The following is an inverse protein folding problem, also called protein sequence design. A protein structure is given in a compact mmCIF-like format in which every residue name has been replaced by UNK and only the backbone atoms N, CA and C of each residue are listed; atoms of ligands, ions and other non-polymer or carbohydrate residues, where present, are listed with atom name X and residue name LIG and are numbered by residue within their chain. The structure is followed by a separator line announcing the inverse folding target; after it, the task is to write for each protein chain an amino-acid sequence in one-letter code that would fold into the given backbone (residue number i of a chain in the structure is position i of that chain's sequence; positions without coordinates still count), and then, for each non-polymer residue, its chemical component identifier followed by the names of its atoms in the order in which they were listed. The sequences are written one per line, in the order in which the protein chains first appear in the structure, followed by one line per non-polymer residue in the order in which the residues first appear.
data_IF_474678483446
#
_entry.id   IF_474678483446
#
_cell.length_a   1.000
_cell.length_b   1.000
_cell.length_c   1.000
_cell.angle_alpha   90.00
_cell.angle_beta   90.00
_cell.angle_gamma   90.00
#
_symmetry.space_group_name_H-M   'P 1'
#
loop_
_entity.id
_entity.type
_entity.pdbx_description
1 polymer ?
#
# COMPACT_ATOMS: atom_id res chain seq x y z
N UNK A 1 -17.28 29.31 2.04
CA UNK A 1 -15.80 29.15 1.88
C UNK A 1 -15.16 29.78 3.21
N UNK A 2 -15.27 30.25 4.25
CA UNK A 2 -14.82 31.09 5.09
C UNK A 2 -15.12 30.23 6.44
N UNK A 3 -16.50 29.31 6.65
CA UNK A 3 -16.34 28.32 7.29
C UNK A 3 -15.92 27.28 7.77
N UNK A 4 -15.33 26.29 6.24
CA UNK A 4 -14.25 25.75 5.85
C UNK A 4 -13.14 26.36 6.44
N UNK A 5 -11.90 27.49 6.18
CA UNK A 5 -11.06 28.07 6.22
C UNK A 5 -10.71 28.17 8.09
N UNK A 6 -11.84 28.32 8.54
CA UNK A 6 -11.64 28.88 9.92
C UNK A 6 -10.96 27.25 10.84
N UNK A 7 -11.41 25.91 9.77
CA UNK A 7 -11.25 24.62 10.62
C UNK A 7 -9.92 23.96 10.04
N UNK A 8 -9.31 24.57 9.02
CA UNK A 8 -7.86 24.07 8.87
C UNK A 8 -7.33 23.59 8.93
N UNK A 9 -7.31 23.90 10.33
CA UNK A 9 -6.11 22.65 11.60
C UNK A 9 -6.52 21.33 11.57
N UNK A 10 -8.07 21.10 11.73
CA UNK A 10 -8.84 20.17 11.85
C UNK A 10 -8.38 19.15 10.58
N UNK A 11 -8.28 19.58 9.20
CA UNK A 11 -8.20 19.21 7.78
C UNK A 11 -6.60 19.12 7.97
N UNK A 12 -5.45 20.09 8.69
CA UNK A 12 -4.16 19.64 8.46
C UNK A 12 -3.98 18.35 9.13
N UNK A 13 -4.49 18.43 10.59
CA UNK A 13 -4.07 17.47 11.03
C UNK A 13 -4.94 16.15 10.46
N UNK A 14 -6.00 15.83 10.06
CA UNK A 14 -6.32 14.16 9.41
C UNK A 14 -5.43 14.12 8.05
N UNK A 15 -5.03 14.82 7.38
CA UNK A 15 -3.89 14.42 6.44
C UNK A 15 -2.85 14.47 6.84
N UNK A 16 -2.55 14.89 8.28
CA UNK A 16 -1.01 14.07 8.51
C UNK A 16 -1.49 12.81 9.54
N UNK A 17 -2.47 12.48 9.41
CA UNK A 17 -2.36 10.73 10.04
C UNK A 17 -2.43 10.17 9.23
N UNK A 18 -3.41 10.42 7.69
CA UNK A 18 -3.04 9.64 6.73
C UNK A 18 -1.99 9.48 5.75
N UNK A 19 -0.90 10.48 6.14
CA UNK A 19 0.66 10.67 6.04
C UNK A 19 0.87 9.44 6.62
N UNK A 20 1.00 9.13 7.55
CA UNK A 20 1.70 8.52 8.52
C UNK A 20 1.49 6.81 8.30
N UNK A 21 0.02 7.02 8.37
CA UNK A 21 -0.60 5.47 7.89
C UNK A 21 0.03 5.05 6.46
N UNK A 22 -0.20 5.80 5.67
CA UNK A 22 0.29 5.82 4.01
C UNK A 22 1.98 5.06 4.08
N UNK A 23 2.36 6.28 4.91
CA UNK A 23 4.39 5.09 5.43
C UNK A 23 4.32 4.58 5.89
N UNK A 24 3.83 4.29 7.00
CA UNK A 24 4.31 2.60 7.91
C UNK A 24 3.34 1.52 7.12
N UNK A 25 2.24 1.91 6.71
CA UNK A 25 1.86 0.45 5.75
C UNK A 25 2.64 0.45 4.56
N UNK A 26 3.32 1.77 4.13
CA UNK A 26 4.10 0.81 2.38
C UNK A 26 4.97 0.38 3.17
N UNK A 27 5.79 1.11 4.32
CA UNK A 27 6.74 -0.08 4.34
C UNK A 27 6.72 -1.05 5.01
N UNK A 28 6.14 -1.84 5.91
CA UNK A 28 5.14 -2.80 5.99
C UNK A 28 5.20 -3.82 4.95
N UNK A 29 4.33 -3.23 3.74
CA UNK A 29 3.88 -3.71 2.77
C UNK A 29 4.69 -4.03 1.33
N UNK A 30 5.88 -3.08 1.57
CA UNK A 30 7.24 -3.64 0.28
C UNK A 30 7.79 -4.36 1.39
N UNK A 31 8.02 -5.06 2.58
CA UNK A 31 8.96 -5.88 3.04
C UNK A 31 7.72 -7.21 3.03
N UNK A 32 7.04 -7.06 3.29
CA UNK A 32 5.81 -8.27 3.37
C UNK A 32 5.78 -9.02 1.68
N UNK A 33 6.00 -7.68 0.65
CA UNK A 33 5.59 -8.24 -0.73
C UNK A 33 6.75 -8.81 -1.18
N UNK A 34 7.72 -8.28 -1.00
CA UNK A 34 9.29 -8.86 -1.31
C UNK A 34 9.37 -10.20 -0.44
N UNK A 35 8.99 -10.77 0.49
CA UNK A 35 8.65 -11.97 1.37
C UNK A 35 7.92 -13.03 0.54
N UNK A 36 6.63 -12.51 -0.15
CA UNK A 36 6.06 -13.37 -0.71
C UNK A 36 6.11 -13.42 -1.81
N UNK A 37 6.52 -12.48 -2.95
CA UNK A 37 7.48 -12.58 -3.92
C UNK A 37 8.73 -13.95 -4.16
N UNK A 38 9.47 -13.46 -3.13
CA UNK A 38 10.53 -14.57 -2.89
C UNK A 38 10.04 -16.07 -3.04
N UNK A 39 9.37 -15.87 -2.03
CA UNK A 39 8.22 -17.47 -2.12
C UNK A 39 7.67 -17.91 -3.08
N UNK A 40 6.92 -17.12 -3.71
CA UNK A 40 6.05 -16.97 -5.07
C UNK A 40 7.17 -17.88 -6.20
N UNK A 41 8.70 -17.30 -6.06
CA UNK A 41 9.41 -17.68 -7.34
C UNK A 41 10.52 -18.98 -6.75
N UNK A 42 10.24 -19.07 -5.80
CA UNK A 42 11.24 -20.28 -5.01
C UNK A 42 10.94 -21.69 -5.63
N UNK A 43 11.93 -22.49 -5.76
CA UNK A 43 12.23 -23.92 -6.50
C UNK A 43 10.91 -24.61 -5.65
N UNK A 44 10.56 -23.95 -4.19
CA UNK A 44 9.83 -24.96 -3.21
C UNK A 44 8.39 -25.28 -4.01
N UNK A 45 7.52 -26.17 -3.79
CA UNK A 45 6.29 -25.88 -4.31
C UNK A 45 5.45 -25.77 -2.84
N UNK A 46 5.82 -25.77 -1.75
CA UNK A 46 4.88 -25.47 -0.21
C UNK A 46 5.12 -23.90 -0.45
N UNK A 47 6.38 -23.27 -0.45
CA UNK A 47 6.32 -21.47 -0.31
C UNK A 47 5.24 -21.27 -1.27
N UNK A 48 5.89 -21.63 -2.63
CA UNK A 48 4.75 -21.30 -3.67
C UNK A 48 3.06 -21.10 -3.08
N UNK A 49 2.98 -22.28 -2.82
CA UNK A 49 1.42 -22.87 -2.46
C UNK A 49 0.85 -21.28 -1.27
N UNK A 50 1.34 -21.51 -0.47
CA UNK A 50 1.57 -20.76 0.75
C UNK A 50 1.37 -19.06 0.52
N UNK A 51 2.62 -18.85 -0.66
CA UNK A 51 1.99 -17.25 -0.47
C UNK A 51 0.61 -16.90 -1.96
N UNK A 52 0.76 -17.76 -2.69
CA UNK A 52 -0.40 -18.25 -3.78
C UNK A 52 -1.55 -18.11 -2.69
N UNK A 53 -2.01 -18.60 -2.26
CA UNK A 53 -3.33 -19.13 -0.71
C UNK A 53 -3.08 -17.33 -0.43
N UNK A 54 -1.95 -17.02 0.60
CA UNK A 54 -2.20 -15.77 0.95
C UNK A 54 -2.66 -15.16 0.03
N UNK A 55 -2.12 -14.84 -1.18
CA UNK A 55 -2.03 -13.37 -2.32
C UNK A 55 -3.59 -13.54 -2.50
N UNK A 56 -4.05 -14.63 -3.04
CA UNK A 56 -5.36 -15.03 -3.90
C UNK A 56 -6.11 -14.64 -2.85
N UNK A 57 -6.34 -15.46 -1.74
CA UNK A 57 -7.50 -15.26 -0.10
C UNK A 57 -7.96 -13.70 0.18
N UNK A 58 -6.38 -12.96 0.40
CA UNK A 58 -6.53 -11.45 0.60
C UNK A 58 -6.86 -10.63 -0.27
N UNK A 59 -6.48 -10.63 -1.66
CA UNK A 59 -6.80 -10.14 -2.48
C UNK A 59 -8.07 -10.02 -3.29
N UNK A 60 -8.72 -11.27 -3.07
CA UNK A 60 -10.19 -11.45 -3.31
C UNK A 60 -10.85 -11.56 -2.37
N UNK A 61 -10.44 -10.63 -1.38
CA UNK A 61 -11.50 -10.16 0.01
C UNK A 61 -11.49 -8.59 -0.22
N UNK A 62 -12.11 -7.90 0.15
CA UNK A 62 -12.57 -6.54 -0.14
C UNK A 62 -11.54 -5.78 1.27
N UNK A 63 -11.07 -4.71 1.24
CA UNK A 63 -9.90 -4.16 2.37
C UNK A 63 -10.52 -3.56 3.43
N UNK A 64 -12.50 -3.46 3.12
CA UNK A 64 -13.37 -3.46 4.65
C UNK A 64 -13.42 -4.31 5.25
N UNK A 65 -13.34 -5.62 4.73
CA UNK A 65 -13.46 -6.99 5.73
C UNK A 65 -12.40 -7.04 6.17
N UNK A 66 -11.08 -6.92 5.56
CA UNK A 66 -9.81 -7.13 5.76
C UNK A 66 -9.38 -6.29 7.14
N UNK A 67 -9.77 -5.26 7.50
CA UNK A 67 -9.70 -3.85 8.32
C UNK A 67 -10.71 -4.40 9.70
N UNK A 68 -11.63 -4.80 9.33
CA UNK A 68 -12.77 -5.40 10.85
C UNK A 68 -12.04 -6.31 11.05
N UNK A 69 -11.43 -7.53 10.47
CA UNK A 69 -10.87 -8.78 11.10
C UNK A 69 -9.95 -8.28 12.16
N UNK A 70 -9.19 -7.49 11.56
CA UNK A 70 -7.64 -6.62 12.57
C UNK A 70 -8.43 -6.00 13.40
N UNK A 71 -9.58 -4.69 13.14
CA UNK A 71 -9.72 -4.45 14.33
C UNK A 71 -10.78 -4.79 15.43
N UNK A 72 -11.56 -5.27 15.26
CA UNK A 72 -12.67 -6.30 15.88
C UNK A 72 -12.57 -7.52 16.16
N UNK A 73 -12.05 -7.92 14.70
CA UNK A 73 -11.83 -9.67 14.73
C UNK A 73 -10.61 -10.24 15.69
N UNK A 74 -9.41 -9.60 15.03
CA UNK A 74 -7.98 -10.36 15.78
C UNK A 74 -7.63 -9.33 17.39
N UNK A 75 -8.23 -8.27 17.05
CA UNK A 75 -8.03 -7.27 18.90
C UNK A 75 -9.29 -7.91 20.23
N UNK A 76 -10.15 -8.34 19.75
CA UNK A 76 -10.94 -9.21 20.28
C UNK A 76 -10.86 -10.48 20.39
N UNK A 77 -10.68 -11.06 19.48
CA UNK A 77 -10.42 -12.84 19.91
C UNK A 77 -8.76 -12.90 20.49
N UNK A 78 -8.32 -12.19 20.44
CA UNK A 78 -6.66 -12.34 20.76
C UNK A 78 -6.24 -11.96 22.29
N UNK A 79 -7.22 -10.97 22.71
CA UNK A 79 -7.23 -9.93 23.71
C UNK A 79 -5.95 -8.95 23.59
N UNK A 80 -5.28 -8.99 22.55
CA UNK A 80 -4.04 -8.14 22.68
C UNK A 80 -3.88 -6.94 21.78
N UNK A 81 -3.89 -5.61 23.09
CA UNK A 81 -3.32 -4.52 22.84
C UNK A 81 -2.23 -4.43 22.43
N UNK A 82 -2.54 -3.16 20.89
CA UNK A 82 -0.87 -2.81 20.52
C UNK A 82 -0.34 -1.83 20.87
N UNK A 83 -1.13 -0.83 22.12
CA UNK A 83 -0.68 0.36 22.51
C UNK A 83 -1.83 0.80 23.53
N UNK A 84 -1.03 1.20 24.32
CA UNK A 84 -1.75 1.64 26.11
C UNK A 84 -3.09 2.42 25.01
N UNK A 85 -3.27 3.01 24.56
CA UNK A 85 -4.56 3.72 24.07
C UNK A 85 -4.71 3.33 23.54
N UNK A 86 -6.29 3.96 22.72
CA UNK A 86 -7.43 2.83 21.91
C UNK A 86 -6.82 3.66 20.96
N UNK A 87 -7.16 4.65 20.39
CA UNK A 87 -6.47 5.47 19.38
C UNK A 87 -5.48 5.36 18.51
N UNK A 88 -3.83 4.77 18.90
CA UNK A 88 -2.85 4.27 18.76
C UNK A 88 -3.44 2.46 19.02
N UNK A 89 -3.67 1.91 19.63
CA UNK A 89 -4.27 0.69 19.19
C UNK A 89 -5.26 0.08 17.90
N UNK A 90 -5.90 1.08 17.05
CA UNK A 90 -6.97 1.16 16.37
C UNK A 90 -5.93 1.26 14.94
N UNK A 91 -4.97 3.16 15.13
CA UNK A 91 -4.10 2.78 14.27
C UNK A 91 -3.38 1.44 13.56
N UNK A 92 -2.72 0.94 14.57
CA UNK A 92 -1.49 -0.04 14.76
C UNK A 92 -2.09 -1.00 13.67
N UNK A 93 -3.45 -1.47 14.42
CA UNK A 93 -4.27 -2.45 13.26
C UNK A 93 -4.90 -2.11 11.96
N UNK A 94 -4.77 -0.81 12.01
CA UNK A 94 -5.14 -0.03 10.40
C UNK A 94 -3.95 -0.74 9.48
N UNK A 95 -3.00 0.30 10.29
CA UNK A 95 -1.47 -0.45 9.86
C UNK A 95 -1.32 -1.87 9.29
N UNK A 96 -1.29 -3.05 10.63
CA UNK A 96 -1.21 -3.99 9.91
C UNK A 96 -2.58 -4.42 8.95
N UNK A 97 -3.92 -4.62 8.70
CA UNK A 97 -4.34 -4.77 7.53
C UNK A 97 -4.53 -4.07 6.35
N UNK A 98 -4.20 -2.71 6.30
CA UNK A 98 -3.13 -2.27 5.14
C UNK A 98 -2.12 -3.20 4.49
N UNK A 99 -1.13 -2.97 5.31
CA UNK A 99 0.04 -3.40 4.78
C UNK A 99 0.00 -4.98 4.47
N UNK A 100 -1.06 -5.95 5.00
CA UNK A 100 -1.87 -7.22 4.84
C UNK A 100 -2.01 -7.32 3.40
N UNK A 101 -2.56 -6.39 2.81
CA UNK A 101 -3.93 -6.21 1.82
C UNK A 101 -3.00 -5.82 1.08
N UNK A 102 -1.78 -4.64 1.03
CA UNK A 102 -1.52 -3.85 -0.16
C UNK A 102 0.19 -4.61 -0.74
N UNK A 103 0.48 -5.48 0.77
CA UNK A 103 1.70 -6.57 0.39
C UNK A 103 1.21 -7.51 -0.76
N UNK A 104 0.04 -8.31 -0.91
CA UNK A 104 -0.48 -8.80 -2.09
C UNK A 104 -0.14 -7.90 -3.77
N UNK A 105 -0.61 -6.89 -3.71
CA UNK A 105 -0.33 -5.36 -4.81
C UNK A 105 0.88 -5.29 -5.25
N UNK A 106 1.65 -5.23 -4.15
CA UNK A 106 3.26 -5.05 -4.20
C UNK A 106 3.46 -6.46 -5.06
N UNK A 107 3.51 -7.35 -3.95
CA UNK A 107 4.11 -9.34 -4.65
C UNK A 107 3.55 -9.66 -6.29
N UNK A 108 2.30 -9.04 -6.44
CA UNK A 108 1.95 -9.17 -8.12
C UNK A 108 2.59 -8.37 -8.56
N UNK A 109 3.03 -6.86 -8.30
CA UNK A 109 3.78 -5.94 -9.27
C UNK A 109 5.10 -6.17 -9.37
N UNK A 110 5.97 -6.89 -8.18
CA UNK A 110 7.55 -7.09 -8.39
C UNK A 110 7.51 -8.90 -9.16
N UNK A 111 6.43 -9.50 -9.16
CA UNK A 111 6.54 -10.89 -10.22
C UNK A 111 6.43 -10.60 -11.16
N UNK A 112 5.46 -9.64 -11.59
CA UNK A 112 5.05 -9.20 -12.92
C UNK A 112 6.48 -8.31 -13.64
N UNK A 113 7.07 -7.69 -12.84
CA UNK A 113 8.31 -7.58 -12.86
C UNK A 113 9.29 -8.33 -13.86
N UNK A 114 9.27 -9.20 -12.87
CA UNK A 114 10.12 -10.24 -13.16
C UNK A 114 10.13 -10.72 -14.21
N UNK A 115 8.59 -11.18 -14.53
CA UNK A 115 8.40 -11.94 -15.52
C UNK A 115 8.33 -10.87 -17.09
N UNK A 116 8.81 -9.83 -17.14
CA UNK A 116 8.72 -9.00 -18.26
C UNK A 116 10.32 -9.33 -18.43
N UNK A 117 11.18 -10.16 -17.85
CA UNK A 117 12.79 -10.45 -18.47
C UNK A 117 12.26 -11.32 -19.66
N UNK A 118 13.05 -11.29 -20.58
CA UNK A 118 13.34 -12.13 -21.58
C UNK A 118 14.22 -13.78 -21.57
N UNK A 119 13.67 -14.72 -21.16
CA UNK A 119 13.45 -16.12 -21.22
C UNK A 119 15.23 -16.08 -22.08
N UNK A 120 15.43 -15.83 -23.32
CA UNK A 120 16.70 -15.73 -23.94
C UNK A 120 17.90 -14.97 -23.36
N UNK A 121 17.35 -14.30 -22.49
CA UNK A 121 18.54 -13.10 -21.17
C UNK A 121 18.73 -14.37 -20.21
N UNK A 122 18.08 -15.14 -19.47
CA UNK A 122 18.36 -16.43 -18.44
C UNK A 122 18.57 -17.22 -19.04
N UNK A 123 18.58 -18.05 -20.40
CA UNK A 123 19.11 -18.94 -21.01
C UNK A 123 20.39 -18.58 -21.09
N UNK A 124 20.96 -17.08 -21.86
CA UNK A 124 22.58 -17.15 -22.24
C UNK A 124 23.21 -17.03 -21.34
N UNK A 125 22.21 -16.19 -20.15
CA UNK A 125 23.31 -16.30 -18.91
C UNK A 125 23.62 -18.10 -18.43
N UNK A 126 22.92 -18.91 -18.59
CA UNK A 126 23.05 -19.84 -17.93
C UNK A 126 24.24 -20.41 -19.02
N UNK A 127 24.23 -20.68 -20.09
CA UNK A 127 25.19 -20.77 -21.39
C UNK A 127 26.50 -20.38 -21.13
N UNK A 128 26.40 -19.08 -20.37
CA UNK A 128 27.92 -18.89 -19.97
C UNK A 128 28.18 -19.11 -18.63
N UNK A 129 27.67 -20.24 -18.27
CA UNK A 129 27.87 -20.75 -16.50
C UNK A 129 27.30 -19.97 -15.34
N UNK A 130 26.48 -18.92 -15.80
CA UNK A 130 25.80 -18.38 -14.29
C UNK A 130 25.26 -19.39 -13.32
N UNK A 131 25.44 -19.49 -11.99
CA UNK A 131 24.45 -20.42 -11.48
C UNK A 131 22.86 -19.53 -11.30
N UNK A 132 22.20 -20.21 -10.85
CA UNK A 132 20.83 -19.41 -10.56
C UNK A 132 20.92 -18.22 -9.86
N UNK A 133 21.48 -17.93 -8.96
CA UNK A 133 21.85 -17.16 -8.01
C UNK A 133 22.15 -15.57 -8.94
N UNK A 134 23.84 -16.57 -9.42
CA UNK A 134 24.13 -15.33 -10.60
C UNK A 134 23.32 -14.89 -11.11
N UNK A 135 22.50 -15.66 -11.76
CA UNK A 135 21.62 -15.41 -12.86
C UNK A 135 20.36 -14.35 -12.65
N UNK A 136 19.75 -14.82 -11.27
CA UNK A 136 18.76 -13.74 -10.79
C UNK A 136 19.49 -12.42 -9.98
N UNK A 137 20.66 -12.75 -9.10
CA UNK A 137 21.35 -11.32 -9.14
C UNK A 137 21.98 -10.32 -9.89
N UNK A 138 21.99 -10.66 -11.20
CA UNK A 138 23.04 -10.03 -11.84
C UNK A 138 22.23 -9.58 -13.14
N UNK A 139 21.04 -10.07 -13.62
CA UNK A 139 20.48 -10.17 -14.67
C UNK A 139 18.85 -9.58 -14.30
N UNK A 140 18.25 -10.53 -13.83
CA UNK A 140 16.93 -10.85 -13.18
C UNK A 140 16.69 -9.55 -12.66
N UNK A 141 16.80 -9.74 -11.27
CA UNK A 141 16.66 -8.31 -10.13
C UNK A 141 16.58 -7.61 -10.61
N UNK A 142 18.52 -6.72 -11.26
CA UNK A 142 18.19 -5.49 -11.35
C UNK A 142 17.20 -5.02 -12.67
N UNK A 143 16.71 -5.81 -13.49
CA UNK A 143 16.43 -5.21 -14.75
C UNK A 143 15.02 -5.66 -14.11
N UNK A 144 14.18 -5.95 -13.30
CA UNK A 144 12.87 -6.54 -12.62
C UNK A 144 12.72 -4.86 -11.90
N UNK A 145 13.08 -5.07 -10.98
CA UNK A 145 13.34 -3.48 -10.13
C UNK A 145 13.37 -2.75 -10.88
N UNK A 146 13.69 -2.27 -12.19
CA UNK A 146 13.78 -1.22 -13.03
C UNK A 146 12.34 -0.62 -13.56
N UNK A 147 11.67 -2.41 -14.02
CA UNK A 147 10.32 -2.25 -14.73
C UNK A 147 9.08 -1.67 -14.08
N UNK A 148 9.67 -2.25 -12.30
CA UNK A 148 8.17 -2.36 -11.75
C UNK A 148 8.19 -0.84 -10.88
N UNK A 149 8.57 0.25 -11.06
CA UNK A 149 9.13 1.58 -10.04
C UNK A 149 7.39 1.76 -10.50
N UNK A 150 7.19 2.70 -11.88
CA UNK A 150 5.76 2.88 -12.33
C UNK A 150 4.53 2.20 -11.86
N UNK A 151 4.80 1.12 -11.37
CA UNK A 151 3.72 0.39 -11.04
C UNK A 151 3.87 0.79 -9.65
N UNK A 152 4.39 0.10 -8.75
CA UNK A 152 4.74 0.41 -7.02
C UNK A 152 4.52 1.77 -6.90
N UNK A 153 4.52 2.91 -7.55
CA UNK A 153 4.07 4.32 -7.81
C UNK A 153 2.62 4.34 -7.61
N UNK A 154 1.64 3.38 -8.58
CA UNK A 154 0.11 3.50 -8.37
C UNK A 154 -0.10 2.47 -7.14
N UNK A 155 0.73 1.31 -6.63
CA UNK A 155 -0.03 0.82 -5.82
C UNK A 155 0.11 2.12 -4.61
N UNK A 156 1.16 2.55 -4.76
CA UNK A 156 1.56 3.90 -3.00
C UNK A 156 0.24 4.82 -2.96
N UNK A 157 -0.04 5.37 -4.29
CA UNK A 157 -1.29 5.91 -4.96
C UNK A 157 -2.43 5.58 -4.26
N UNK A 158 -2.85 4.34 -4.49
CA UNK A 158 -3.97 3.51 -4.20
C UNK A 158 -3.91 3.31 -2.83
N UNK A 159 -2.63 2.71 -1.95
CA UNK A 159 -2.66 2.84 -0.46
C UNK A 159 -3.02 3.74 -0.01
N UNK A 160 -2.44 5.49 -0.62
CA UNK A 160 -3.05 6.91 0.09
C UNK A 160 -3.99 6.42 0.66
N UNK A 161 -5.14 6.22 -0.85
CA UNK A 161 -6.42 6.10 -1.02
C UNK A 161 -6.98 5.29 -0.01
N UNK A 162 -6.58 4.29 -0.33
CA UNK A 162 -7.25 3.20 0.58
C UNK A 162 -7.18 3.24 2.43
N UNK A 163 -6.35 4.71 2.88
CA UNK A 163 -6.26 4.63 4.26
C UNK A 163 -7.65 5.23 4.45
N UNK A 164 -8.05 5.93 3.21
CA UNK A 164 -10.06 6.34 4.14
C UNK A 164 -10.62 5.27 4.59
N UNK A 165 -10.56 3.57 3.82
CA UNK A 165 -11.22 3.14 4.53
C UNK A 165 -10.67 2.19 5.47
N UNK A 166 -10.48 3.09 6.31
CA UNK A 166 -9.51 2.28 7.57
C UNK A 166 -10.18 3.17 8.96
N UNK A 167 -10.65 4.88 7.99
CA UNK A 167 -11.62 5.34 8.70
C UNK A 167 -13.69 5.00 8.86
N UNK A 168 -13.96 4.27 7.45
CA UNK A 168 -15.38 3.29 7.45
C UNK A 168 -15.47 2.58 7.37
N UNK A 169 -14.13 1.44 8.46
CA UNK A 169 -14.12 -0.02 8.32
C UNK A 169 -14.60 0.34 9.86
N UNK A 170 -15.22 1.13 10.66
CA UNK A 170 -15.43 1.00 12.09
C UNK A 170 -14.50 1.69 12.74
N UNK A 171 -13.11 1.15 12.82
CA UNK A 171 -11.98 1.64 13.52
C UNK A 171 -12.21 2.77 13.87
N UNK A 172 -12.63 3.89 13.39
CA UNK A 172 -12.28 5.21 14.12
C UNK A 172 -11.06 5.69 14.36
N UNK A 173 -10.31 5.54 12.90
CA UNK A 173 -9.22 6.18 13.02
C UNK A 173 -9.17 7.29 12.60
N UNK A 174 -8.38 8.23 13.15
CA UNK A 174 -8.33 9.76 13.22
C UNK A 174 -7.40 9.41 11.62
N UNK A 175 -8.16 10.50 10.43
CA UNK A 175 -7.74 10.19 9.29
C UNK A 175 -8.27 11.31 7.94
N UNK A 176 -7.96 11.59 7.16
CA UNK A 176 -8.80 13.00 6.54
C UNK A 176 -10.16 12.93 5.93
N UNK A 177 -10.45 11.32 5.65
CA UNK A 177 -11.88 11.31 5.43
C UNK A 177 -12.80 11.25 6.55
N UNK A 178 -12.15 10.23 7.81
CA UNK A 178 -13.01 10.84 9.00
C UNK A 178 -13.58 12.14 9.46
N UNK A 179 -12.19 12.93 9.35
CA UNK A 179 -12.58 14.48 9.66
C UNK A 179 -13.33 15.23 8.99
N UNK A 180 -13.87 15.12 7.57
CA UNK A 180 -14.86 15.08 6.99
C UNK A 180 -15.53 14.66 6.92
N UNK A 181 -15.91 13.47 7.16
CA UNK A 181 -17.44 13.25 7.79
C UNK A 181 -18.05 13.76 9.29
N UNK A 182 -16.98 14.01 9.70
CA UNK A 182 -17.54 14.79 11.22
C UNK A 182 -17.90 16.33 10.79
N UNK A 183 -16.89 16.97 10.18
CA UNK A 183 -17.87 18.45 9.49
C UNK A 183 -18.83 17.87 8.71
N UNK A 184 -19.55 16.98 8.06
CA UNK A 184 -20.30 17.11 7.81
C UNK A 184 -21.64 16.41 8.91
N UNK A 185 -21.48 15.56 9.71
CA UNK A 185 -22.20 15.17 10.98
C UNK A 185 -22.46 16.11 11.96
N UNK A 186 -21.42 17.25 11.58
CA UNK A 186 -21.59 18.37 12.97
C UNK A 186 -21.92 19.22 12.13
N UNK A 187 -22.27 19.74 11.19
CA UNK A 187 -22.74 20.79 10.37
C UNK A 187 -21.90 22.21 10.20
N UNK A 188 -20.25 21.42 10.64
CA UNK A 188 -19.46 22.78 11.28
C UNK A 188 -18.84 23.44 9.87
N UNK A 189 -19.35 23.09 8.46
CA UNK A 189 -19.44 23.74 7.13
C UNK A 189 -19.97 23.75 5.80
N UNK A 190 -20.70 24.15 4.91
CA UNK A 190 -21.54 23.48 3.81
C UNK A 190 -21.07 22.69 2.97
N UNK A 191 -21.57 21.46 2.63
CA UNK A 191 -21.04 19.78 2.65
C UNK A 191 -20.12 20.23 1.04
N UNK A 192 -20.36 21.11 0.11
CA UNK A 192 -19.51 21.05 -1.22
C UNK A 192 -18.48 21.81 -1.06
N UNK A 193 -17.66 22.57 -0.28
CA UNK A 193 -17.11 23.40 0.24
C UNK A 193 -15.71 22.44 0.74
N UNK A 194 -16.50 21.69 1.71
CA UNK A 194 -15.27 20.64 2.55
C UNK A 194 -15.24 19.32 1.63
N UNK A 195 -16.01 19.02 0.95
CA UNK A 195 -16.42 17.97 0.17
C UNK A 195 -14.83 18.30 -1.13
N UNK A 196 -14.73 19.50 -1.89
CA UNK A 196 -13.94 19.96 -2.59
C UNK A 196 -12.50 20.63 -2.14
N UNK A 197 -12.56 20.60 -0.79
CA UNK A 197 -11.09 20.90 0.32
C UNK A 197 -10.47 19.74 0.17
N UNK A 198 -11.11 18.63 0.94
CA UNK A 198 -10.11 17.16 0.95
C UNK A 198 -10.33 16.64 0.03
N UNK A 199 -10.90 16.90 -1.59
CA UNK A 199 -10.49 16.25 -2.69
C UNK A 199 -8.78 17.18 -2.79
N UNK A 200 -9.20 18.07 -2.64
CA UNK A 200 -7.91 19.37 -3.01
C UNK A 200 -6.75 18.48 -2.32
N UNK A 201 -7.14 18.12 -0.54
CA UNK A 201 -6.03 17.92 -0.32
C UNK A 201 -5.78 16.01 -0.93
N UNK A 202 -6.78 15.51 -1.22
CA UNK A 202 -5.94 13.96 -1.93
C UNK A 202 -5.37 14.50 -2.97
N UNK A 203 -5.44 15.19 -3.71
CA UNK A 203 -4.93 15.24 -5.06
C UNK A 203 -2.93 15.94 -4.47
N UNK A 204 -3.44 17.01 -3.91
CA UNK A 204 -2.08 17.33 -3.29
C UNK A 204 -1.08 15.89 -2.79
N UNK A 205 -1.56 15.40 -2.63
CA UNK A 205 -0.45 14.08 -1.82
C UNK A 205 -0.85 12.97 -2.57
N UNK A 206 -1.62 12.80 -3.59
CA UNK A 206 -1.24 11.80 -4.48
C UNK A 206 -0.67 12.53 -6.32
N UNK A 207 -1.20 13.31 -6.20
CA UNK A 207 -0.70 13.96 -7.77
C UNK A 207 0.75 13.78 -7.45
N UNK A 208 2.28 14.87 -6.73
CA UNK A 208 3.34 14.79 -6.40
C UNK A 208 3.90 13.08 -6.87
N UNK A 209 3.01 12.08 -6.05
CA UNK A 209 3.72 11.12 -6.21
C UNK A 209 3.33 10.62 -7.58
N UNK A 210 2.16 10.44 -8.43
CA UNK A 210 2.00 10.12 -9.50
C UNK A 210 3.45 10.49 -10.57
N UNK A 211 3.91 12.12 -10.28
CA UNK A 211 4.89 13.00 -11.25
C UNK A 211 6.51 12.61 -10.77
N UNK A 212 6.38 11.78 -9.62
CA UNK A 212 7.58 11.64 -9.11
C UNK A 212 7.78 10.00 -9.69
N UNK A 213 7.06 8.90 -9.62
CA UNK A 213 7.24 7.69 -10.13
C UNK A 213 6.96 7.79 -11.80
N UNK A 214 6.24 8.72 -12.14
CA UNK A 214 6.26 8.72 -13.51
C UNK A 214 7.25 9.34 -14.59
N UNK A 215 7.96 10.34 -13.79
CA UNK A 215 9.35 10.71 -13.73
C UNK A 215 10.95 9.60 -13.53
N UNK A 216 10.26 8.84 -12.14
CA UNK A 216 11.38 8.16 -12.07
C UNK A 216 11.23 6.66 -13.00
N UNK A 217 10.17 6.32 -13.22
CA UNK A 217 10.02 5.03 -14.11
C UNK A 217 10.78 5.52 -15.93
N UNK A 218 10.75 6.73 -15.96
CA UNK A 218 11.20 7.36 -17.63
C UNK A 218 12.40 6.76 -17.08
N UNK A 219 13.47 7.79 -16.31
CA UNK A 219 14.76 7.84 -15.89
C UNK A 219 15.59 6.43 -15.78
N UNK A 220 15.03 5.06 -14.82
CA UNK A 220 15.23 3.59 -15.10
C UNK A 220 15.05 3.02 -16.35
N UNK A 221 14.61 3.28 -17.00
CA UNK A 221 13.95 2.73 -18.25
C UNK A 221 15.18 1.86 -19.21
N UNK A 222 14.66 0.46 -18.85
CA UNK A 222 15.76 -0.09 -19.56
C UNK A 222 15.42 0.30 -21.47
N UNK A 223 16.14 0.55 -21.93
CA UNK A 223 16.78 0.90 -23.55
C UNK A 223 16.71 -0.66 -23.54
N UNK A 224 15.44 -0.81 -24.56
CA UNK A 224 15.18 -2.21 -25.40
C UNK A 224 15.87 -2.37 -26.43
#
# INVERSE_FOLDING_TARGET
MEAFLSNIDRVVDGFSWTVRLTLLSAFFSFILGILLTAMRVSPVPLLRGLSTAYIEGIRSTPLTLVLLFCGLGLNSALGVSLADSVALDVFWWAVIGLSAYTSCFVSETLRSGINTIPLGQVEAARSLGLTFTQNLRLIVVPQALRTVVGPLGSVLIALTKNTTVASVAGLGVQEASREMKLMFDQGIAPVLPTFVGFAIGFLILTLPMGYFFGWLSKRVAVVR
#
